data_IF_732383595123
#
_entry.id   IF_732383595123
#
_cell.length_a   1.000
_cell.length_b   1.000
_cell.length_c   1.000
_cell.angle_alpha   90.00
_cell.angle_beta   90.00
_cell.angle_gamma   90.00
#
_symmetry.space_group_name_H-M   'P 1'
#
loop_
_entity.id
_entity.type
_entity.pdbx_description
1 polymer ?
#
# COMPACT_ATOMS: atom_id res chain seq x y z
N UNK A 1 31.41 29.32 6.46
CA UNK A 1 31.65 28.23 5.04
C UNK A 1 30.44 27.52 4.86
N UNK A 2 29.64 27.40 4.34
CA UNK A 2 28.14 26.53 4.33
C UNK A 2 29.29 25.27 3.35
N UNK A 3 28.93 24.15 4.15
CA UNK A 3 28.97 22.98 3.76
C UNK A 3 28.35 22.54 2.31
N UNK A 4 29.06 22.32 1.53
CA UNK A 4 28.35 21.99 0.08
C UNK A 4 27.83 20.12 0.12
N UNK A 5 26.71 19.95 0.77
CA UNK A 5 26.38 18.41 0.86
C UNK A 5 26.14 18.16 -0.22
N UNK A 6 26.38 16.64 -0.53
CA UNK A 6 25.95 15.84 -1.55
C UNK A 6 24.12 15.84 -1.52
N UNK A 7 23.75 16.50 -2.37
CA UNK A 7 22.21 16.16 -2.66
C UNK A 7 22.12 14.48 -3.16
N UNK A 8 22.13 13.60 -2.41
CA UNK A 8 21.91 12.52 -2.87
C UNK A 8 19.80 12.29 -2.88
N UNK A 9 19.72 11.20 -3.51
CA UNK A 9 18.26 10.54 -3.73
C UNK A 9 17.90 10.59 -2.15
N UNK A 10 18.30 10.03 -1.05
CA UNK A 10 17.96 10.07 0.13
C UNK A 10 17.28 11.08 1.02
N UNK A 11 17.75 11.96 0.17
CA UNK A 11 17.32 13.48 1.00
C UNK A 11 16.10 14.14 0.30
N UNK A 12 15.74 13.41 -0.69
CA UNK A 12 14.27 14.00 -1.42
C UNK A 12 12.99 12.95 -0.75
N UNK A 13 12.10 13.78 -0.83
CA UNK A 13 11.11 13.36 0.02
C UNK A 13 9.91 12.09 -0.58
N UNK A 14 10.19 12.24 -2.26
CA UNK A 14 9.95 11.35 -2.60
C UNK A 14 10.69 10.11 -3.07
N UNK A 15 11.69 10.01 -2.81
CA UNK A 15 12.91 8.44 -2.57
C UNK A 15 12.05 7.95 -1.53
N UNK A 16 11.96 6.40 -1.90
CA UNK A 16 11.85 5.58 -0.98
C UNK A 16 12.86 4.38 -2.18
N UNK A 17 13.28 3.45 -1.20
CA UNK A 17 14.05 2.31 -1.01
C UNK A 17 14.86 1.86 -2.25
N UNK A 18 15.56 3.49 -2.96
CA UNK A 18 15.65 3.67 -4.49
C UNK A 18 14.76 3.82 -5.10
N UNK A 19 13.69 3.85 -5.17
CA UNK A 19 12.65 4.28 -5.81
C UNK A 19 11.99 5.46 -6.07
N UNK A 20 11.56 6.23 -6.97
CA UNK A 20 11.04 7.19 -7.22
C UNK A 20 9.58 7.10 -7.02
N UNK A 21 8.80 7.84 -5.68
CA UNK A 21 7.40 7.58 -5.57
C UNK A 21 6.49 8.61 -6.24
N UNK A 22 7.34 9.85 -7.08
CA UNK A 22 6.43 10.64 -7.70
C UNK A 22 5.92 10.01 -9.25
N UNK A 23 4.50 10.50 -9.87
CA UNK A 23 4.60 9.71 -10.76
C UNK A 23 3.80 11.35 -11.69
N UNK A 24 4.41 11.60 -12.48
CA UNK A 24 4.68 12.52 -13.41
C UNK A 24 3.41 12.73 -14.39
N UNK A 25 2.54 11.76 -14.22
CA UNK A 25 1.36 11.75 -15.24
C UNK A 25 0.40 10.47 -14.27
N UNK A 26 -1.18 10.36 -14.89
CA UNK A 26 -2.15 9.76 -14.30
C UNK A 26 -2.05 8.09 -14.47
N UNK A 27 -0.96 7.93 -16.39
CA UNK A 27 -1.25 6.51 -16.92
C UNK A 27 0.17 5.73 -15.88
N UNK A 28 1.28 6.64 -15.85
CA UNK A 28 2.52 6.41 -14.88
C UNK A 28 1.89 5.85 -13.54
N UNK A 29 1.43 6.74 -12.58
CA UNK A 29 0.73 6.17 -11.13
C UNK A 29 -0.30 5.07 -11.36
N UNK A 30 -1.30 4.39 -12.37
CA UNK A 30 -1.82 3.28 -13.14
C UNK A 30 -0.86 2.03 -13.19
N UNK A 31 0.40 2.00 -13.87
CA UNK A 31 1.24 1.38 -14.53
C UNK A 31 1.84 0.97 -12.92
N UNK A 32 2.22 1.30 -12.21
CA UNK A 32 2.78 1.42 -10.76
C UNK A 32 1.85 0.98 -9.86
N UNK A 33 0.77 0.16 -10.06
CA UNK A 33 -0.62 -0.02 -9.33
C UNK A 33 0.03 -1.28 -8.44
N UNK A 34 -0.23 -1.71 -7.14
CA UNK A 34 -0.16 -3.43 -6.84
C UNK A 34 -1.48 -4.15 -7.23
N UNK A 35 -0.92 -4.28 -8.13
CA UNK A 35 -2.05 -5.77 -8.07
C UNK A 35 -2.89 -6.32 -7.34
N UNK A 36 -2.02 -6.74 -6.70
CA UNK A 36 -2.77 -7.57 -5.43
C UNK A 36 -3.25 -7.20 -4.61
N UNK A 37 -2.37 -5.72 -3.90
CA UNK A 37 -3.39 -4.87 -3.36
C UNK A 37 -4.83 -4.42 -3.52
N UNK A 38 -5.04 -4.05 -5.25
CA UNK A 38 -6.09 -3.99 -6.05
C UNK A 38 -7.23 -4.94 -5.97
N UNK A 39 -6.79 -6.28 -6.53
CA UNK A 39 -7.35 -7.48 -6.73
C UNK A 39 -8.31 -7.53 -4.29
N UNK A 40 -6.85 -7.70 -3.73
CA UNK A 40 -7.90 -7.68 -2.47
C UNK A 40 -8.89 -6.82 -2.32
N UNK A 41 -8.62 -5.16 -2.77
CA UNK A 41 -9.70 -4.09 -2.65
C UNK A 41 -11.13 -4.50 -3.41
N UNK A 42 -10.95 -4.92 -4.92
CA UNK A 42 -12.02 -5.43 -4.89
C UNK A 42 -12.86 -6.67 -4.82
N UNK A 43 -12.32 -8.03 -4.02
CA UNK A 43 -12.43 -8.89 -3.46
C UNK A 43 -13.33 -8.49 -1.73
N UNK A 44 -12.59 -7.28 -1.51
CA UNK A 44 -13.21 -6.77 0.20
C UNK A 44 -15.02 -5.47 -0.08
N UNK A 45 -14.28 -5.01 -1.47
CA UNK A 45 -15.84 -4.44 -1.55
C UNK A 45 -16.95 -4.99 -1.97
N UNK A 46 -16.65 -5.73 -3.15
CA UNK A 46 -18.16 -7.09 -3.33
C UNK A 46 -18.54 -8.05 -1.96
N UNK A 47 -17.90 -7.98 -0.92
CA UNK A 47 -18.02 -8.27 0.21
C UNK A 47 -18.69 -7.66 1.15
N UNK A 48 -18.15 -6.58 1.02
CA UNK A 48 -18.88 -5.30 1.66
C UNK A 48 -20.17 -5.42 1.10
N UNK A 49 -19.90 -5.04 -0.20
CA UNK A 49 -21.33 -5.11 -0.83
C UNK A 49 -22.85 -6.07 -0.26
N UNK A 50 -22.24 -7.42 -0.39
CA UNK A 50 -23.17 -8.63 0.11
C UNK A 50 -23.22 -8.48 1.47
N UNK A 51 -22.61 -8.04 2.58
CA UNK A 51 -23.05 -8.30 3.87
C UNK A 51 -24.14 -6.84 3.87
N UNK A 52 -23.88 -5.46 2.92
CA UNK A 52 -24.79 -4.70 3.32
C UNK A 52 -26.48 -5.34 2.49
N UNK A 53 -26.48 -6.24 1.90
CA UNK A 53 -27.48 -6.48 1.37
C UNK A 53 -28.16 -7.63 2.48
N UNK A 54 -27.37 -8.05 2.74
CA UNK A 54 -28.05 -9.40 4.04
C UNK A 54 -28.19 -8.52 5.63
N UNK A 55 -28.53 -7.13 5.59
CA UNK A 55 -29.00 -6.30 6.77
C UNK A 55 -30.15 -6.78 6.75
N UNK A 56 -30.81 -6.70 5.40
CA UNK A 56 -32.31 -6.68 5.15
C UNK A 56 -32.82 -7.89 5.18
N UNK A 57 -32.45 -8.66 5.39
CA UNK A 57 -33.28 -10.01 5.69
C UNK A 57 -33.95 -10.10 7.23
N UNK A 58 -34.97 -10.68 7.17
CA UNK A 58 -36.10 -10.58 8.21
C UNK A 58 -35.45 -11.26 9.67
N UNK A 59 -35.18 -12.68 9.42
CA UNK A 59 -34.95 -13.75 9.99
C UNK A 59 -33.14 -13.57 10.58
N UNK A 60 -32.98 -13.12 11.82
CA UNK A 60 -31.55 -13.22 12.71
C UNK A 60 -30.63 -13.96 12.50
N UNK A 61 -31.13 -15.34 12.41
CA UNK A 61 -30.69 -16.65 12.27
C UNK A 61 -29.83 -16.74 11.41
N UNK A 62 -30.89 -16.45 9.87
CA UNK A 62 -30.01 -16.79 8.58
C UNK A 62 -29.64 -15.96 8.25
N UNK A 63 -30.05 -14.77 8.88
CA UNK A 63 -28.63 -13.39 8.36
C UNK A 63 -27.21 -13.77 9.06
N UNK A 64 -27.39 -14.41 10.06
CA UNK A 64 -26.02 -14.64 10.82
C UNK A 64 -25.07 -15.88 9.93
N UNK A 65 -25.82 -16.60 9.97
CA UNK A 65 -25.24 -17.90 8.57
C UNK A 65 -25.48 -17.47 7.90
N UNK A 66 -25.74 -16.86 6.98
CA UNK A 66 -25.50 -15.97 5.55
C UNK A 66 -24.36 -15.17 5.62
N UNK A 67 -24.33 -14.70 7.12
CA UNK A 67 -22.82 -13.57 6.78
C UNK A 67 -21.96 -14.53 7.41
N UNK A 68 -21.69 -15.28 8.18
CA UNK A 68 -20.54 -16.49 8.41
C UNK A 68 -20.30 -17.08 6.98
N UNK A 69 -21.15 -17.44 6.09
CA UNK A 69 -20.62 -18.07 4.60
C UNK A 69 -19.81 -16.98 3.51
N UNK A 70 -20.39 -15.24 3.50
CA UNK A 70 -20.04 -14.58 2.81
C UNK A 70 -18.29 -14.40 3.50
N UNK A 71 -18.36 -14.16 4.39
CA UNK A 71 -16.73 -14.06 5.23
C UNK A 71 -16.01 -15.75 4.71
N UNK A 72 -16.97 -16.65 5.04
CA UNK A 72 -15.99 -18.05 4.90
C UNK A 72 -15.27 -17.49 2.96
N UNK A 73 -16.18 -17.06 2.41
CA UNK A 73 -16.01 -17.11 0.88
C UNK A 73 -15.01 -15.98 0.29
N UNK A 74 -15.04 -14.52 0.99
CA UNK A 74 -14.19 -14.05 0.88
C UNK A 74 -12.57 -14.36 1.32
N UNK A 75 -12.67 -14.54 2.66
CA UNK A 75 -11.52 -15.43 2.68
C UNK A 75 -10.73 -16.66 2.36
N UNK A 76 -11.41 -17.38 1.68
CA UNK A 76 -10.96 -18.62 0.13
C UNK A 76 -10.28 -17.76 -0.74
N UNK A 77 -10.93 -16.30 -1.24
CA UNK A 77 -11.05 -15.98 -2.58
C UNK A 77 -9.55 -14.89 -2.12
N UNK A 78 -9.24 -14.23 -1.40
CA UNK A 78 -8.33 -13.62 -0.77
C UNK A 78 -7.11 -14.77 -0.77
N UNK A 79 -7.15 -16.10 -0.27
CA UNK A 79 -5.60 -16.97 -0.45
C UNK A 79 -5.30 -17.47 -1.36
N UNK A 80 -6.17 -16.95 -2.16
CA UNK A 80 -6.26 -17.67 -4.24
C UNK A 80 -5.59 -16.55 -4.84
N UNK A 81 -5.81 -15.21 -3.95
CA UNK A 81 -4.84 -14.18 -5.00
C UNK A 81 -3.49 -14.44 -4.37
N UNK A 82 -2.31 -14.45 -5.34
CA UNK A 82 -1.18 -14.45 -5.48
C UNK A 82 -0.32 -13.46 -6.63
N UNK A 83 0.78 -13.08 -5.55
CA UNK A 83 1.62 -11.97 -6.82
C UNK A 83 2.79 -12.66 -6.70
N UNK A 84 3.81 -12.93 -8.09
CA UNK A 84 4.88 -14.09 -8.50
C UNK A 84 5.60 -13.33 -7.93
N UNK A 85 6.10 -11.84 -7.44
CA UNK A 85 7.00 -10.67 -6.97
C UNK A 85 6.49 -10.94 -5.51
N UNK A 86 5.54 -11.51 -4.68
CA UNK A 86 5.41 -11.27 -3.25
C UNK A 86 6.42 -11.63 -2.16
N UNK A 87 7.03 -10.48 -1.64
CA UNK A 87 7.98 -11.04 -0.72
C UNK A 87 7.33 -10.56 0.93
N UNK A 88 7.32 -11.55 1.73
CA UNK A 88 5.71 -10.66 2.80
C UNK A 88 7.44 -9.97 3.85
N UNK A 89 7.08 -8.97 4.29
CA UNK A 89 7.35 -7.71 4.98
C UNK A 89 8.20 -8.29 6.26
N UNK A 90 7.62 -9.24 6.89
CA UNK A 90 7.33 -9.89 8.02
C UNK A 90 6.95 -11.09 8.54
N UNK A 91 8.07 -12.22 8.77
CA UNK A 91 7.76 -13.47 8.64
C UNK A 91 6.47 -14.06 7.54
N UNK A 92 5.45 -14.72 8.17
CA UNK A 92 4.24 -14.83 7.26
C UNK A 92 3.08 -14.17 7.05
N UNK A 93 3.68 -12.87 7.08
CA UNK A 93 2.47 -12.08 7.29
C UNK A 93 1.46 -11.55 5.43
N UNK A 94 0.35 -10.77 5.63
CA UNK A 94 -0.29 -10.49 4.67
C UNK A 94 0.25 -9.33 3.88
N UNK A 95 1.27 -8.58 4.37
CA UNK A 95 1.81 -7.70 3.45
C UNK A 95 3.20 -7.57 2.87
N UNK A 96 2.96 -7.20 1.43
CA UNK A 96 4.12 -7.29 1.03
C UNK A 96 5.24 -6.39 1.26
N UNK A 97 6.80 -6.94 1.26
CA UNK A 97 7.69 -5.66 1.29
C UNK A 97 7.67 -4.52 0.21
N UNK A 98 7.29 -4.60 -1.33
CA UNK A 98 7.34 -3.98 -2.58
C UNK A 98 6.14 -3.04 -2.03
N UNK A 99 5.19 -3.21 -1.07
CA UNK A 99 4.29 -2.32 -1.35
C UNK A 99 4.36 -0.95 -0.70
N UNK A 100 4.08 -0.08 -1.45
CA UNK A 100 4.25 1.57 -0.27
C UNK A 100 3.02 2.08 -0.97
N UNK A 101 2.06 2.35 0.07
CA UNK A 101 0.89 2.71 0.14
C UNK A 101 -0.36 2.04 -1.28
N UNK A 102 -0.75 2.46 -2.48
CA UNK A 102 -1.62 1.71 -3.41
C UNK A 102 -0.20 1.28 -4.38
N UNK A 103 0.82 1.35 -4.42
CA UNK A 103 1.74 1.22 -5.72
C UNK A 103 2.76 -0.19 -4.71
N UNK A 104 3.40 -0.48 -5.96
CA UNK A 104 4.67 -1.76 -6.27
C UNK A 104 5.78 -0.59 -6.40
N UNK A 105 6.59 -0.78 -5.75
CA UNK A 105 8.29 -0.03 -5.94
C UNK A 105 8.71 -1.30 -7.07
N UNK A 106 8.59 -1.98 -7.18
CA UNK A 106 8.91 -3.09 -8.41
C UNK A 106 8.35 -2.18 -9.99
N UNK A 107 7.61 -1.75 -9.50
CA UNK A 107 7.17 -0.99 -10.75
C UNK A 107 7.63 0.54 -11.00
N UNK A 108 7.51 1.10 -9.92
CA UNK A 108 8.17 2.72 -9.99
C UNK A 108 9.78 2.73 -10.34
N UNK A 109 9.83 3.70 -11.24
CA UNK A 109 11.53 4.26 -11.71
C UNK A 109 12.59 4.45 -10.77
N UNK A 110 13.60 4.22 -11.05
CA UNK A 110 14.89 4.10 -10.19
C UNK A 110 15.13 5.94 -9.92
N UNK A 111 15.33 6.36 -8.75
CA UNK A 111 15.38 7.58 -8.32
C UNK A 111 17.14 7.64 -8.49
N UNK A 112 17.29 8.62 -9.51
CA UNK A 112 18.86 9.29 -9.50
C UNK A 112 19.08 10.04 -8.53
N UNK A 113 18.23 11.02 -7.55
CA UNK A 113 18.31 11.75 -6.57
C UNK A 113 18.29 13.49 -6.89
N UNK A 114 18.38 13.56 -7.80
CA UNK A 114 18.75 14.83 -8.66
C UNK A 114 17.74 14.94 -10.02
N UNK A 115 16.23 15.61 -9.77
CA UNK A 115 15.81 16.17 -10.89
C UNK A 115 14.96 17.47 -10.69
N UNK A 116 14.42 17.72 -11.81
CA UNK A 116 13.48 19.03 -11.37
C UNK A 116 12.68 19.06 -10.89
N UNK A 117 12.02 17.77 -9.71
CA UNK A 117 10.94 17.42 -8.82
C UNK A 117 11.79 17.44 -7.52
N UNK A 118 12.97 17.60 -7.33
CA UNK A 118 13.84 17.39 -5.85
C UNK A 118 12.81 18.15 -5.16
N UNK A 119 12.45 17.69 -3.83
CA UNK A 119 12.09 18.19 -3.09
C UNK A 119 12.62 17.26 -1.74
N UNK A 120 13.30 18.95 -0.74
CA UNK A 120 14.38 18.02 0.31
C UNK A 120 13.31 17.93 1.52
N UNK A 121 13.42 16.35 1.73
CA UNK A 121 12.88 16.06 2.61
C UNK A 121 12.65 16.80 4.32
N UNK A 122 11.67 17.34 4.74
CA UNK A 122 11.93 18.00 6.18
C UNK A 122 11.77 16.79 7.18
N UNK A 123 12.83 17.03 7.92
CA UNK A 123 13.54 16.13 9.38
C UNK A 123 11.93 15.96 10.10
N UNK A 124 11.39 15.27 10.72
CA UNK A 124 10.19 15.31 11.39
C UNK A 124 11.00 15.81 13.12
N UNK A 125 10.21 17.02 13.35
CA UNK A 125 10.52 17.41 14.40
C UNK A 125 10.73 16.58 15.63
N UNK A 126 11.84 16.19 16.14
CA UNK A 126 12.43 15.33 16.94
C UNK A 126 11.89 16.26 18.04
N UNK A 127 10.81 14.92 18.84
CA UNK A 127 11.09 14.93 20.38
C UNK A 127 11.75 15.45 21.01
N UNK A 128 11.91 16.59 21.54
CA UNK A 128 13.34 16.60 22.80
C UNK A 128 12.81 15.84 23.78
N UNK A 129 13.44 14.88 23.51
CA UNK A 129 13.19 13.93 25.26
C UNK A 129 13.44 15.20 26.25
N UNK A 130 13.05 15.83 27.05
CA UNK A 130 12.93 16.25 28.25
C UNK A 130 13.25 14.76 28.97
N UNK A 131 14.87 15.24 29.04
CA UNK A 131 15.38 14.20 30.66
C UNK A 131 15.03 15.01 31.87
N UNK A 132 14.63 13.79 33.01
CA UNK A 132 14.25 14.05 34.44
C UNK A 132 14.98 15.41 34.66
#
# INVERSE_FOLDING_TARGET
MAELQRLGGQNCAYYTRRRCTRTVSPEASHDARCTLLEQRRKVGAATMDRLDRLKNLADEGDREVARRHVIQKNLDQITRLSCPRYVPKSGAGPLCQHQHLVSCLLLLPECEGRCEYYMHRREPPHKREEKP
#
